data_IF_944605248459
#
_entry.id   IF_944605248459
#
_cell.length_a   1.000
_cell.length_b   1.000
_cell.length_c   1.000
_cell.angle_alpha   90.00
_cell.angle_beta   90.00
_cell.angle_gamma   90.00
#
_symmetry.space_group_name_H-M   'P 1'
#
loop_
_entity.id
_entity.type
_entity.pdbx_description
1 polymer ?
#
# COMPACT_ATOMS: atom_id res chain seq x y z
N UNK A 1 18.19 13.55 5.49
CA UNK A 1 17.90 14.54 5.38
C UNK A 1 16.92 15.00 6.42
N UNK A 2 15.79 14.12 6.62
CA UNK A 2 14.53 14.51 7.69
C UNK A 2 15.24 14.89 9.00
N UNK A 3 16.14 14.30 9.39
CA UNK A 3 17.14 15.35 10.96
C UNK A 3 17.39 16.85 10.48
N UNK A 4 17.98 16.31 9.46
CA UNK A 4 18.94 18.15 8.78
C UNK A 4 18.00 18.91 8.42
N UNK A 5 16.69 18.58 8.43
CA UNK A 5 15.61 19.25 7.51
C UNK A 5 16.14 19.85 6.43
N UNK A 6 16.27 18.99 5.41
CA UNK A 6 16.71 19.13 3.73
C UNK A 6 15.74 18.72 3.15
N UNK A 7 15.53 19.26 2.00
CA UNK A 7 14.40 18.61 1.01
C UNK A 7 15.31 17.56 0.44
N UNK A 8 14.31 16.55 -0.17
CA UNK A 8 15.08 15.49 -0.99
C UNK A 8 14.41 15.32 -2.56
N UNK A 9 15.46 15.65 -3.04
CA UNK A 9 15.25 14.92 -4.99
C UNK A 9 16.18 13.89 -5.38
N UNK A 10 15.27 13.36 -6.29
CA UNK A 10 15.78 11.88 -6.30
C UNK A 10 15.88 11.41 -7.31
N UNK A 11 16.11 11.07 -8.35
CA UNK A 11 16.27 10.60 -9.66
C UNK A 11 16.16 9.63 -9.75
N UNK A 12 15.40 8.67 -10.36
CA UNK A 12 14.54 7.38 -10.45
C UNK A 12 14.66 6.89 -11.06
N UNK A 13 15.41 5.63 -11.68
CA UNK A 13 15.79 5.04 -12.92
C UNK A 13 15.94 3.47 -12.29
N UNK A 14 14.65 2.81 -12.92
CA UNK A 14 14.78 1.33 -11.85
C UNK A 14 13.40 0.42 -12.37
N UNK A 15 13.98 -0.75 -12.66
CA UNK A 15 12.88 -1.77 -13.49
C UNK A 15 11.94 -2.14 -12.66
N UNK A 16 12.04 -2.14 -11.45
CA UNK A 16 11.78 -2.54 -10.28
C UNK A 16 12.20 -3.05 -9.36
N UNK A 17 11.24 -3.73 -7.74
CA UNK A 17 11.76 -3.86 -6.80
C UNK A 17 12.97 -5.18 -7.26
N UNK A 18 13.90 -5.58 -7.04
CA UNK A 18 14.34 -7.03 -7.56
C UNK A 18 13.89 -8.41 -6.97
N UNK A 19 13.08 -8.82 -7.68
CA UNK A 19 12.38 -9.81 -7.22
C UNK A 19 13.37 -11.66 -6.94
N UNK A 20 14.78 -11.69 -6.93
CA UNK A 20 15.15 -12.72 -6.59
C UNK A 20 15.48 -12.75 -5.03
N UNK A 21 15.93 -11.26 -4.65
CA UNK A 21 15.46 -10.82 -3.15
C UNK A 21 13.97 -11.38 -2.16
N UNK A 22 13.09 -11.97 -3.38
CA UNK A 22 12.07 -12.29 -2.35
C UNK A 22 11.56 -10.83 -1.55
N UNK A 23 10.88 -11.23 -0.53
CA UNK A 23 9.55 -10.70 0.77
C UNK A 23 10.96 -9.52 1.24
N UNK A 24 12.61 -9.99 1.18
CA UNK A 24 12.95 -8.91 1.87
C UNK A 24 12.93 -7.51 0.67
N UNK A 25 13.57 -7.87 -0.75
CA UNK A 25 12.94 -6.74 -1.20
C UNK A 25 11.43 -5.95 -1.74
N UNK A 26 10.44 -6.61 -1.43
CA UNK A 26 9.23 -6.35 -0.82
C UNK A 26 8.75 -5.28 0.08
N UNK A 27 9.69 -5.80 1.48
CA UNK A 27 9.56 -5.05 2.53
C UNK A 27 10.01 -3.82 2.57
N UNK A 28 11.15 -3.70 1.07
CA UNK A 28 12.06 -2.39 0.97
C UNK A 28 10.51 -1.03 0.56
N UNK A 29 9.84 -1.73 0.07
CA UNK A 29 8.42 -0.73 -0.30
C UNK A 29 8.21 -0.21 0.47
N UNK A 30 7.77 -0.76 1.70
CA UNK A 30 6.83 -0.27 2.85
C UNK A 30 8.20 0.64 3.89
N UNK A 31 9.56 -0.09 3.79
CA UNK A 31 10.17 0.67 4.90
C UNK A 31 10.62 2.18 4.12
N UNK A 32 11.00 2.57 2.39
CA UNK A 32 10.90 3.65 1.79
C UNK A 32 9.74 4.23 1.96
N UNK A 33 8.50 3.95 1.82
CA UNK A 33 7.19 4.84 1.65
C UNK A 33 7.31 5.21 3.15
N UNK A 34 7.44 4.49 4.54
CA UNK A 34 7.49 5.00 5.76
C UNK A 34 8.45 6.42 6.14
N UNK A 35 9.56 5.78 5.44
CA UNK A 35 10.47 7.27 5.47
C UNK A 35 10.43 8.23 5.22
N UNK A 36 9.31 8.08 3.79
CA UNK A 36 8.80 9.41 2.94
C UNK A 36 7.93 9.99 3.75
N UNK A 37 6.86 9.60 4.83
CA UNK A 37 6.18 9.71 5.32
C UNK A 37 6.62 10.09 6.54
N UNK A 38 7.80 10.05 7.32
CA UNK A 38 8.45 10.67 8.01
C UNK A 38 9.10 11.85 7.61
N UNK A 39 9.39 12.29 6.49
CA UNK A 39 9.90 13.17 5.78
C UNK A 39 8.66 14.31 5.54
N UNK A 40 7.70 14.09 5.09
CA UNK A 40 6.62 14.62 4.65
C UNK A 40 6.09 15.05 6.17
N UNK A 41 5.53 14.37 6.85
CA UNK A 41 5.37 14.90 8.48
C UNK A 41 6.29 15.98 9.31
N UNK A 42 7.60 16.11 8.65
CA UNK A 42 8.16 17.47 8.94
C UNK A 42 8.13 18.15 7.97
N UNK A 43 7.06 18.31 7.38
CA UNK A 43 6.86 19.73 6.60
C UNK A 43 7.76 19.72 5.19
N UNK A 44 9.24 18.61 5.04
CA UNK A 44 9.52 19.04 4.56
C UNK A 44 9.53 18.51 2.57
N UNK A 45 10.52 19.26 1.62
CA UNK A 45 9.85 18.59 0.23
C UNK A 45 10.50 17.28 0.00
N UNK A 46 9.88 16.76 -0.90
CA UNK A 46 10.20 15.62 -1.99
C UNK A 46 9.77 15.50 -2.88
N UNK A 47 11.02 15.56 -4.12
CA UNK A 47 10.92 15.73 -5.73
C UNK A 47 11.26 14.63 -5.88
N UNK A 48 10.42 13.38 -6.56
CA UNK A 48 10.92 12.21 -7.64
C UNK A 48 11.26 13.12 -8.69
N UNK A 49 12.11 12.72 -9.65
CA UNK A 49 12.39 13.03 -11.19
C UNK A 49 12.59 11.43 -11.93
N UNK A 50 11.35 11.25 -12.32
CA UNK A 50 11.14 10.21 -12.77
C UNK A 50 11.95 9.66 -14.54
N UNK A 51 12.93 8.75 -14.35
CA UNK A 51 13.24 8.35 -15.94
C UNK A 51 13.18 7.09 -16.29
N UNK A 52 14.07 6.82 -17.37
CA UNK A 52 13.83 5.56 -18.52
C UNK A 52 14.30 4.38 -17.45
N UNK A 53 13.93 3.29 -17.47
CA UNK A 53 12.87 3.13 -16.73
C UNK A 53 12.17 3.65 -15.22
N UNK A 54 11.13 3.43 -14.73
CA UNK A 54 10.71 3.63 -13.86
C UNK A 54 9.42 3.06 -13.45
N UNK A 55 9.52 1.56 -12.96
CA UNK A 55 8.51 0.50 -12.96
C UNK A 55 8.73 -0.24 -11.70
N UNK A 56 7.58 -1.21 -11.79
CA UNK A 56 7.52 -2.37 -10.95
C UNK A 56 6.91 -1.70 -9.33
N UNK A 57 8.00 -2.04 -7.90
CA UNK A 57 7.34 -1.75 -7.23
C UNK A 57 8.03 -0.57 -6.23
N UNK A 58 9.13 0.01 -7.43
CA UNK A 58 9.79 1.58 -7.02
C UNK A 58 8.25 2.28 -7.52
N UNK A 59 7.46 2.48 -8.60
CA UNK A 59 6.52 3.33 -8.84
C UNK A 59 5.10 2.57 -7.82
N UNK A 60 5.07 1.69 -7.40
CA UNK A 60 4.39 1.60 -6.25
C UNK A 60 4.71 1.82 -4.53
N UNK A 61 5.47 2.53 -4.80
CA UNK A 61 6.27 2.93 -3.88
C UNK A 61 6.96 4.36 -3.52
N UNK A 62 8.16 4.22 -3.26
CA UNK A 62 8.57 5.93 -3.35
C UNK A 62 8.36 7.33 -4.16
N UNK A 63 8.30 6.25 -5.75
CA UNK A 63 8.17 7.01 -7.10
C UNK A 63 7.19 7.64 -6.80
N UNK A 64 6.20 7.40 -6.45
CA UNK A 64 4.67 8.00 -6.71
C UNK A 64 4.45 8.62 -5.57
N UNK A 65 5.15 8.93 -4.57
CA UNK A 65 4.64 9.50 -3.01
C UNK A 65 5.50 11.05 -2.75
N UNK A 66 6.00 11.91 -4.16
CA UNK A 66 6.60 12.93 -4.22
C UNK A 66 5.39 14.28 -3.52
N UNK A 67 5.92 15.12 -3.41
CA UNK A 67 5.04 16.48 -3.20
C UNK A 67 4.97 17.01 -4.73
N UNK A 68 5.79 17.40 -5.30
CA UNK A 68 6.07 17.45 -7.05
C UNK A 68 6.64 16.25 -7.63
N UNK A 69 5.66 15.61 -8.35
CA UNK A 69 6.91 14.71 -9.30
C UNK A 69 6.89 14.87 -10.93
N UNK A 70 8.30 15.05 -10.63
CA UNK A 70 8.31 15.59 -12.52
C UNK A 70 8.92 14.32 -13.64
N UNK A 71 9.04 13.73 -14.58
CA UNK A 71 9.18 13.03 -15.56
C UNK A 71 10.05 13.63 -16.35
N UNK A 72 10.89 13.09 -16.71
CA UNK A 72 12.05 12.92 -18.57
C UNK A 72 10.96 12.60 -19.62
N UNK A 73 10.90 13.38 -20.57
CA UNK A 73 10.15 13.14 -21.85
C UNK A 73 10.04 11.65 -22.15
N UNK A 74 9.08 10.52 -22.55
CA UNK A 74 9.17 9.79 -22.99
C UNK A 74 9.23 8.74 -21.77
N UNK A 75 10.06 8.59 -20.84
CA UNK A 75 10.32 7.70 -19.58
C UNK A 75 9.09 6.61 -19.61
N UNK A 76 9.53 5.61 -19.83
CA UNK A 76 8.49 4.95 -19.00
C UNK A 76 8.39 4.39 -17.69
N UNK A 77 7.15 4.94 -17.14
CA UNK A 77 6.82 4.62 -16.20
C UNK A 77 5.62 3.93 -15.76
N UNK A 78 5.62 2.78 -14.93
CA UNK A 78 3.88 2.38 -14.53
C UNK A 78 4.53 1.01 -13.75
N UNK A 79 3.15 0.70 -13.34
CA UNK A 79 3.18 -0.20 -11.79
C UNK A 79 3.74 -2.06 -12.66
N UNK A 80 2.90 -2.13 -13.64
CA UNK A 80 3.24 -3.88 -14.04
C UNK A 80 4.09 -3.46 -15.41
N UNK A 81 4.71 -3.61 -16.18
CA UNK A 81 5.79 -4.11 -17.18
C UNK A 81 4.98 -3.98 -18.24
N UNK A 82 4.74 -3.64 -19.30
CA UNK A 82 4.08 -3.56 -20.81
C UNK A 82 4.30 -5.21 -20.80
N UNK A 83 5.07 -5.79 -20.91
CA UNK A 83 5.04 -7.45 -21.51
C UNK A 83 4.13 -7.93 -20.16
N UNK A 84 4.04 -7.75 -19.23
CA UNK A 84 2.90 -8.68 -18.06
C UNK A 84 1.55 -8.00 -18.54
N UNK A 85 1.07 -6.78 -18.93
CA UNK A 85 -0.14 -6.03 -19.46
C UNK A 85 -0.10 -7.19 -20.61
N UNK A 86 0.37 -6.96 -21.63
CA UNK A 86 0.08 -7.70 -22.62
C UNK A 86 -0.26 -9.15 -22.74
N UNK A 87 0.46 -10.04 -21.60
CA UNK A 87 0.47 -11.10 -21.48
C UNK A 87 -1.18 -11.56 -20.96
N UNK A 88 -1.00 -10.54 -19.86
CA UNK A 88 -2.47 -10.70 -19.09
C UNK A 88 -3.83 -10.82 -19.64
N UNK A 89 -3.98 -9.74 -20.71
CA UNK A 89 -5.03 -8.92 -21.19
C UNK A 89 -4.70 -9.71 -22.70
N UNK A 90 -3.84 -10.50 -23.15
CA UNK A 90 -3.76 -10.68 -25.04
C UNK A 90 -3.68 -9.71 -25.40
N UNK A 91 -3.62 -8.39 -25.39
CA UNK A 91 -3.60 -7.34 -26.58
C UNK A 91 -2.57 -6.74 -26.34
N UNK A 92 -1.85 -6.10 -27.33
CA UNK A 92 -1.09 -5.23 -27.73
C UNK A 92 -1.53 -3.79 -26.80
N UNK A 93 -0.14 -3.36 -26.65
CA UNK A 93 -1.01 -2.18 -25.33
C UNK A 93 -0.96 -0.90 -26.75
N UNK A 94 -1.62 0.26 -26.39
CA UNK A 94 -1.43 1.59 -26.88
C UNK A 94 -0.30 2.03 -27.20
N UNK A 95 -0.41 2.73 -28.45
CA UNK A 95 1.07 3.55 -28.36
C UNK A 95 0.67 4.56 -27.89
N UNK A 96 2.32 4.48 -27.12
CA UNK A 96 2.25 5.92 -25.93
C UNK A 96 2.41 5.17 -24.59
N UNK A 97 1.67 4.07 -24.42
CA UNK A 97 1.06 3.90 -22.73
C UNK A 97 1.96 3.10 -22.07
N UNK A 98 1.96 4.19 -20.70
CA UNK A 98 2.82 4.20 -19.79
C UNK A 98 4.29 5.42 -20.21
N UNK A 99 4.16 5.86 -21.00
CA UNK A 99 4.91 6.64 -21.18
C UNK A 99 4.72 7.91 -20.28
N UNK A 100 5.62 8.84 -19.86
CA UNK A 100 5.52 10.19 -19.25
C UNK A 100 4.44 11.10 -19.45
N UNK A 101 4.60 11.30 -20.85
CA UNK A 101 2.80 12.14 -21.67
C UNK A 101 1.93 11.28 -20.98
N UNK A 102 2.00 10.22 -21.20
CA UNK A 102 0.16 9.48 -20.88
C UNK A 102 0.31 10.23 -18.70
N UNK A 103 1.19 9.43 -18.92
CA UNK A 103 1.20 9.68 -16.89
C UNK A 103 0.45 11.24 -16.65
N UNK A 104 1.07 12.29 -17.66
CA UNK A 104 0.70 13.70 -17.44
C UNK A 104 -0.93 14.13 -17.89
N UNK A 105 -1.29 13.36 -18.67
CA UNK A 105 -2.68 13.30 -19.70
C UNK A 105 -3.23 12.60 -17.86
N UNK A 106 -3.31 11.67 -17.55
CA UNK A 106 -4.13 11.17 -16.40
C UNK A 106 -3.75 11.99 -15.00
N UNK A 107 -3.21 12.69 -14.96
CA UNK A 107 -2.53 13.37 -13.93
C UNK A 107 -1.74 12.60 -12.52
N UNK A 108 -1.01 11.79 -12.95
CA UNK A 108 -0.05 11.41 -11.94
C UNK A 108 1.24 12.25 -12.36
N UNK A 109 1.87 12.88 -12.94
CA UNK A 109 3.23 13.38 -13.40
C UNK A 109 2.31 14.76 -13.00
N UNK A 110 3.57 15.87 -12.42
CA UNK A 110 3.13 17.14 -12.42
C UNK A 110 3.36 17.65 -13.68
N UNK A 111 4.64 17.86 -14.25
CA UNK A 111 5.55 18.60 -15.27
C UNK A 111 6.26 17.38 -16.11
N UNK A 112 6.14 17.37 -17.25
CA UNK A 112 7.68 16.86 -17.96
C UNK A 112 8.73 17.37 -18.11
N UNK A 113 9.84 17.04 -17.90
CA UNK A 113 10.99 18.17 -17.87
C UNK A 113 12.27 17.58 -18.94
N UNK A 114 12.74 18.38 -19.85
CA UNK A 114 14.18 17.74 -20.43
C UNK A 114 15.22 17.93 -19.60
N UNK A 115 15.99 17.21 -19.66
CA UNK A 115 17.10 16.94 -18.68
C UNK A 115 18.01 18.02 -18.64
N UNK A 116 18.44 19.15 -19.52
CA UNK A 116 19.09 20.36 -19.77
C UNK A 116 18.10 21.36 -18.94
N UNK A 117 16.87 20.47 -18.72
CA UNK A 117 16.20 22.44 -17.94
C UNK A 117 15.73 22.03 -16.78
N UNK A 118 16.17 20.47 -16.19
CA UNK A 118 16.08 20.11 -14.74
C UNK A 118 16.17 21.28 -13.94
N UNK A 119 18.08 21.59 -13.53
CA UNK A 119 18.69 22.42 -13.02
C UNK A 119 17.55 23.87 -12.67
N UNK A 120 17.12 24.26 -13.59
CA UNK A 120 16.48 25.74 -13.80
C UNK A 120 14.76 25.28 -12.85
N UNK A 121 14.43 24.35 -13.58
CA UNK A 121 13.02 23.78 -12.62
C UNK A 121 13.07 23.22 -11.08
N UNK A 122 14.97 22.42 -10.70
CA UNK A 122 14.49 21.92 -9.47
C UNK A 122 14.90 23.68 -8.69
N UNK A 123 15.81 24.42 -9.52
CA UNK A 123 16.10 25.62 -8.55
C UNK A 123 14.94 26.24 -8.27
N UNK A 124 13.76 26.41 -8.84
CA UNK A 124 12.73 27.30 -8.97
C UNK A 124 11.78 26.70 -7.78
N UNK A 125 11.46 25.14 -7.78
CA UNK A 125 11.07 24.46 -7.01
C UNK A 125 11.18 24.82 -5.24
N UNK A 126 12.79 24.30 -5.47
CA UNK A 126 13.50 24.73 -3.94
C UNK A 126 13.43 26.31 -3.44
N UNK A 127 13.39 26.94 -4.64
CA UNK A 127 13.07 28.69 -4.11
C UNK A 127 11.71 29.02 -3.10
N UNK A 128 10.91 28.66 -4.06
CA UNK A 128 9.09 28.36 -4.14
C UNK A 128 8.59 28.01 -2.49
N UNK A 129 9.82 26.60 -2.42
CA UNK A 129 9.48 26.00 -1.12
C UNK A 129 10.20 26.35 -0.05
N UNK A 130 11.39 26.80 0.11
CA UNK A 130 12.03 28.06 0.86
C UNK A 130 11.24 28.50 1.97
N UNK A 131 11.04 27.35 3.06
CA UNK A 131 10.29 28.60 4.12
C UNK A 131 11.58 29.87 4.65
N UNK A 132 10.97 30.73 4.09
CA UNK A 132 11.45 32.34 4.91
C UNK A 132 10.65 32.06 6.37
N UNK A 133 11.58 31.73 7.41
CA UNK A 133 11.48 32.23 8.71
C UNK A 133 11.63 33.47 8.43
N UNK A 134 10.12 34.00 8.69
CA UNK A 134 10.16 35.35 8.84
C UNK A 134 11.54 35.73 9.97
N UNK A 135 12.56 36.09 9.38
CA UNK A 135 13.27 36.58 10.56
C UNK A 135 13.28 38.02 10.38
N UNK A 136 11.67 38.54 10.90
CA UNK A 136 11.48 39.49 11.54
C UNK A 136 10.17 39.45 12.46
N UNK A 137 10.54 39.19 13.81
CA UNK A 137 9.99 39.69 15.00
C UNK A 137 10.81 39.65 15.94
N UNK A 138 11.79 40.39 16.05
CA UNK A 138 12.27 40.42 17.32
C UNK A 138 11.32 41.60 18.28
N UNK A 139 10.88 41.08 19.41
CA UNK A 139 10.34 42.20 20.09
C UNK A 139 8.66 41.93 20.23
N UNK A 140 7.91 41.30 20.97
CA UNK A 140 7.69 41.46 22.25
C UNK A 140 7.47 40.50 23.29
N UNK A 141 8.04 40.68 24.19
CA UNK A 141 7.90 39.30 25.24
C UNK A 141 6.74 39.76 26.03
N UNK A 142 5.53 39.11 25.87
CA UNK A 142 4.38 39.48 27.01
C UNK A 142 4.00 38.39 27.42
N UNK A 143 4.00 37.02 28.80
CA UNK A 143 3.82 35.97 29.17
C UNK A 143 2.26 36.07 29.30
N UNK A 144 1.87 34.98 28.37
CA UNK A 144 0.71 34.02 28.75
C UNK A 144 0.66 32.70 29.24
N UNK A 145 1.10 32.38 30.63
CA UNK A 145 1.35 31.36 31.12
C UNK A 145 -0.29 30.97 31.59
N UNK A 146 -0.66 29.78 30.71
CA UNK A 146 -1.87 29.55 31.47
C UNK A 146 -1.37 27.92 30.60
N UNK A 147 -1.75 27.12 32.04
CA UNK A 147 -1.41 26.12 32.09
C UNK A 147 -2.96 25.04 31.66
N UNK A 148 -2.70 24.22 30.95
CA UNK A 148 -3.79 23.17 31.46
C UNK A 148 -2.57 21.62 31.85
N UNK A 149 -3.21 21.63 32.89
CA UNK A 149 -2.95 20.41 33.78
C UNK A 149 -3.65 19.40 33.38
N UNK A 150 -3.26 18.68 32.53
CA UNK A 150 -4.14 17.16 32.61
C UNK A 150 -3.09 16.04 34.19
N UNK A 151 -4.29 16.13 34.46
CA UNK A 151 -4.40 15.05 35.48
C UNK A 151 -5.31 14.12 35.07
N UNK A 152 -5.07 13.09 34.10
CA UNK A 152 -5.33 11.77 33.99
C UNK A 152 -4.42 10.69 33.99
N UNK A 153 -3.65 10.47 35.20
CA UNK A 153 -3.09 9.32 35.44
C UNK A 153 -4.00 8.45 36.03
N UNK A 154 -4.74 7.94 35.03
CA UNK A 154 -5.44 6.56 35.10
C UNK A 154 -4.15 5.17 34.49
N UNK A 155 -4.00 5.11 35.56
CA UNK A 155 -3.37 3.60 36.35
C UNK A 155 -3.60 2.97 35.06
N UNK A 156 -2.10 3.09 34.06
CA UNK A 156 -1.95 1.73 32.91
C UNK A 156 -1.90 0.37 33.97
N UNK A 157 -2.93 -0.54 34.08
CA UNK A 157 -3.00 -2.12 34.51
C UNK A 157 -2.37 -2.60 33.74
N UNK A 158 -0.90 -3.23 33.92
CA UNK A 158 -0.15 -3.53 33.24
C UNK A 158 -1.12 -4.62 33.22
N UNK A 159 -1.09 -5.04 31.44
CA UNK A 159 -1.37 -6.52 31.04
C UNK A 159 -0.37 -7.66 31.23
N UNK A 160 -1.01 -8.58 32.40
CA UNK A 160 -0.34 -9.54 32.63
C UNK A 160 -0.20 -10.22 31.45
N UNK A 161 1.17 -10.18 31.22
CA UNK A 161 1.59 -11.08 29.21
C UNK A 161 1.33 -12.22 29.98
N UNK A 162 0.01 -12.53 29.01
CA UNK A 162 -0.48 -13.55 28.63
C UNK A 162 0.05 -15.16 28.52
N UNK A 163 0.60 -15.53 29.73
CA UNK A 163 1.44 -16.47 29.28
C UNK A 163 1.06 -17.77 29.28
N UNK A 164 0.37 -17.60 28.14
CA UNK A 164 -0.52 -18.92 27.63
C UNK A 164 0.61 -19.53 26.40
N UNK A 165 0.68 -20.56 26.76
CA UNK A 165 1.77 -21.48 25.95
C UNK A 165 0.83 -21.84 24.70
N UNK A 166 0.70 -21.08 23.88
CA UNK A 166 0.18 -21.54 22.70
C UNK A 166 0.81 -22.75 22.38
N UNK A 167 -0.27 -24.13 21.91
CA UNK A 167 0.21 -25.27 21.93
C UNK A 167 1.22 -25.46 21.09
N UNK A 168 2.72 -25.76 21.11
CA UNK A 168 3.67 -25.86 19.99
C UNK A 168 2.99 -26.67 18.60
N UNK A 169 3.16 -25.48 17.72
CA UNK A 169 2.13 -25.62 15.90
C UNK A 169 3.19 -27.36 15.87
N UNK A 170 2.41 -28.36 15.28
CA UNK A 170 2.50 -29.42 15.14
C UNK A 170 1.89 -29.44 13.74
N UNK A 171 3.19 -29.13 12.87
CA UNK A 171 2.51 -29.00 11.10
C UNK A 171 1.97 -30.31 11.12
N UNK A 172 1.05 -29.99 10.32
CA UNK A 172 0.03 -31.51 10.23
C UNK A 172 0.36 -32.13 8.50
N UNK A 173 1.42 -32.43 8.58
CA UNK A 173 2.41 -33.04 7.87
C UNK A 173 3.45 -32.61 7.02
N UNK A 174 4.52 -33.65 6.19
CA UNK A 174 4.93 -33.09 5.94
C UNK A 174 5.40 -32.94 4.09
N UNK A 175 4.64 -31.31 3.80
CA UNK A 175 4.18 -31.60 2.86
C UNK A 175 5.41 -30.56 1.80
N UNK A 176 5.84 -30.75 0.76
CA UNK A 176 6.78 -30.33 -0.07
C UNK A 176 5.84 -28.95 -0.59
N UNK A 177 7.03 -27.49 -0.71
CA UNK A 177 6.44 -26.26 -0.69
C UNK A 177 5.82 -25.89 -1.96
N UNK A 178 5.29 -27.02 -3.18
CA UNK A 178 4.60 -26.91 -3.98
C UNK A 178 2.91 -27.24 -3.58
N UNK A 179 2.95 -28.42 -2.51
CA UNK A 179 1.43 -28.58 -2.02
C UNK A 179 1.23 -27.58 -1.11
N UNK A 180 2.37 -26.96 -0.52
CA UNK A 180 1.80 -25.83 0.27
C UNK A 180 0.96 -24.69 -0.62
N UNK A 181 1.65 -24.48 -2.01
CA UNK A 181 1.01 -23.61 -2.76
C UNK A 181 -0.09 -24.01 -3.44
N UNK A 182 -0.32 -25.20 -3.09
CA UNK A 182 -1.90 -25.87 -3.97
C UNK A 182 -2.72 -25.90 -2.68
N UNK A 183 -2.47 -25.65 -1.72
CA UNK A 183 -3.15 -25.74 -0.22
C UNK A 183 -3.77 -24.84 -0.16
N UNK A 184 -2.63 -23.03 -0.50
CA UNK A 184 -3.28 -22.02 -0.68
C UNK A 184 -4.12 -21.87 -1.86
N UNK A 185 -4.41 -21.79 -2.56
CA UNK A 185 -5.55 -22.20 -3.63
C UNK A 185 -6.37 -23.37 -3.71
N UNK A 186 -6.55 -24.03 -2.56
CA UNK A 186 -7.46 -24.82 -2.55
C UNK A 186 -8.99 -24.75 -2.60
N UNK A 187 -9.80 -24.79 -3.51
CA UNK A 187 -11.10 -24.58 -3.71
C UNK A 187 -12.13 -24.24 -2.69
N UNK A 188 -12.26 -25.23 -1.85
CA UNK A 188 -12.33 -25.82 -0.55
C UNK A 188 -12.56 -24.86 0.66
N UNK A 189 -10.84 -24.40 0.78
CA UNK A 189 -10.50 -22.98 1.74
C UNK A 189 -11.31 -22.30 2.00
N UNK A 190 -11.73 -21.73 3.38
CA UNK A 190 -12.55 -20.58 3.80
C UNK A 190 -12.22 -18.85 2.70
N UNK A 191 -12.95 -17.99 2.37
CA UNK A 191 -12.78 -17.25 1.83
C UNK A 191 -12.43 -15.90 2.98
N UNK A 192 -12.11 -14.50 2.45
CA UNK A 192 -12.20 -13.54 3.78
C UNK A 192 -13.64 -13.38 3.95
N UNK A 193 -14.60 -13.72 3.25
CA UNK A 193 -16.25 -13.30 3.55
C UNK A 193 -16.46 -14.56 4.50
N UNK A 194 -15.97 -15.68 4.41
CA UNK A 194 -16.62 -16.51 5.00
C UNK A 194 -15.46 -16.70 6.57
N UNK A 195 -14.55 -16.15 6.90
CA UNK A 195 -13.98 -15.58 7.76
C UNK A 195 -14.30 -14.63 8.45
N UNK A 196 -14.39 -14.05 7.92
CA UNK A 196 -15.98 -12.51 8.17
C UNK A 196 -17.09 -12.73 8.97
N UNK A 197 -17.75 -13.63 8.45
CA UNK A 197 -18.89 -14.25 8.95
C UNK A 197 -18.77 -15.24 9.97
N UNK A 198 -17.85 -16.28 10.10
CA UNK A 198 -17.30 -16.94 11.44
C UNK A 198 -16.98 -15.79 12.64
N UNK A 199 -16.27 -14.91 12.12
CA UNK A 199 -15.57 -14.43 13.76
C UNK A 199 -16.02 -13.01 14.00
N UNK A 200 -16.42 -12.41 13.19
CA UNK A 200 -17.53 -11.11 13.24
C UNK A 200 -18.78 -10.96 13.48
N UNK A 201 -19.26 -10.35 14.50
CA UNK A 201 -20.65 -9.85 14.49
C UNK A 201 -21.15 -8.63 13.98
N UNK A 202 -22.46 -8.94 13.39
CA UNK A 202 -23.26 -7.49 13.04
C UNK A 202 -22.11 -6.47 11.99
N UNK A 203 -21.32 -7.29 10.91
CA UNK A 203 -20.64 -6.71 9.83
C UNK A 203 -21.47 -6.20 8.87
N UNK A 204 -21.55 -4.93 8.71
CA UNK A 204 -22.05 -3.66 7.85
C UNK A 204 -20.72 -3.51 6.91
N UNK A 205 -21.25 -4.21 5.44
CA UNK A 205 -20.23 -3.55 4.36
C UNK A 205 -20.43 -2.16 4.23
N UNK A 206 -19.37 -1.38 3.49
CA UNK A 206 -19.13 -0.05 2.77
C UNK A 206 -18.61 -0.25 1.62
N UNK A 207 -19.20 0.27 0.74
CA UNK A 207 -18.75 0.39 -0.98
C UNK A 207 -17.89 1.67 -1.31
N UNK A 208 -17.50 1.53 -2.08
CA UNK A 208 -16.91 2.46 -3.34
C UNK A 208 -15.81 3.56 -2.45
N UNK A 209 -14.87 3.87 -3.30
CA UNK A 209 -13.36 4.53 -3.38
C UNK A 209 -13.54 6.15 -3.33
N UNK A 210 -15.12 6.67 -3.07
CA UNK A 210 -15.45 8.22 -2.97
C UNK A 210 -15.04 9.10 -4.52
N UNK A 211 -14.00 8.18 -5.20
CA UNK A 211 -13.77 8.94 -6.45
C UNK A 211 -14.52 8.37 -7.61
N UNK A 212 -14.48 7.44 -8.32
CA UNK A 212 -14.87 6.77 -9.34
C UNK A 212 -15.86 5.49 -9.13
N UNK A 213 -15.34 4.44 -8.57
CA UNK A 213 -15.85 3.19 -8.43
C UNK A 213 -15.72 2.33 -7.01
N UNK A 214 -16.46 1.06 -7.08
CA UNK A 214 -16.09 0.11 -6.21
C UNK A 214 -15.46 -1.21 -7.08
N UNK A 215 -14.78 -1.81 -6.13
CA UNK A 215 -13.96 -2.83 -6.17
C UNK A 215 -14.81 -4.16 -5.35
N UNK A 216 -15.30 -5.55 -6.23
CA UNK A 216 -15.56 -6.08 -5.70
C UNK A 216 -14.73 -7.20 -4.85
N UNK A 217 -13.34 -6.79 -5.26
CA UNK A 217 -12.02 -7.85 -4.83
C UNK A 217 -11.77 -7.67 -3.49
N UNK A 218 -12.24 -6.67 -2.84
CA UNK A 218 -12.21 -5.89 -1.51
C UNK A 218 -13.83 -5.98 -0.87
N UNK A 219 -13.84 -6.50 -0.23
CA UNK A 219 -14.68 -6.57 1.09
C UNK A 219 -14.15 -5.53 2.44
N UNK A 220 -14.88 -4.70 3.04
CA UNK A 220 -14.46 -3.82 3.68
C UNK A 220 -15.50 -3.29 4.51
N UNK A 221 -15.52 -2.81 5.84
CA UNK A 221 -16.90 -2.30 6.64
C UNK A 221 -16.63 -2.44 8.15
N UNK A 222 -17.49 -2.14 8.84
CA UNK A 222 -17.20 -2.00 10.71
C UNK A 222 -17.97 -3.35 11.20
N UNK A 223 -17.99 -4.17 12.31
CA UNK A 223 -18.13 -5.23 12.64
C UNK A 223 -17.60 -5.01 14.15
N UNK A 224 -18.54 -5.90 14.92
CA UNK A 224 -18.29 -5.76 16.15
C UNK A 224 -16.69 -7.64 16.25
N UNK A 225 -16.01 -7.33 17.06
CA UNK A 225 -14.90 -8.60 17.70
C UNK A 225 -15.22 -8.74 18.82
N UNK A 226 -15.53 -10.02 19.35
CA UNK A 226 -15.73 -9.91 21.17
C UNK A 226 -16.63 -8.66 21.89
N UNK A 227 -17.78 -8.28 21.02
CA UNK A 227 -18.13 -6.75 22.02
C UNK A 227 -17.22 -5.55 21.36
N UNK A 228 -16.53 -5.66 20.86
CA UNK A 228 -15.38 -4.38 20.17
C UNK A 228 -15.71 -3.81 19.04
N UNK A 229 -15.75 -2.99 18.45
CA UNK A 229 -16.22 -2.24 17.21
C UNK A 229 -14.51 -2.01 16.53
N UNK A 230 -14.51 -3.03 15.50
CA UNK A 230 -13.19 -3.25 14.67
C UNK A 230 -13.91 -2.96 13.36
N UNK A 231 -12.68 -2.31 12.32
CA UNK A 231 -12.54 -1.81 10.42
C UNK A 231 -12.11 -3.35 10.22
N UNK A 232 -12.73 -4.16 9.43
CA UNK A 232 -12.08 -5.44 9.19
C UNK A 232 -12.08 -4.96 7.25
N UNK A 233 -11.16 -5.10 6.78
CA UNK A 233 -11.04 -5.66 5.36
C UNK A 233 -10.78 -7.23 4.72
N UNK A 234 -10.92 -7.50 4.02
CA UNK A 234 -10.54 -8.76 3.57
C UNK A 234 -10.56 -8.11 1.96
N UNK A 235 -9.33 -8.91 1.20
CA UNK A 235 -9.21 -9.32 0.38
C UNK A 235 -10.27 -10.92 -0.42
N UNK A 236 -10.71 -10.53 -1.36
CA UNK A 236 -12.10 -11.80 -1.89
C UNK A 236 -12.03 -12.12 -2.76
N UNK A 237 -11.41 -13.80 -3.29
CA UNK A 237 -11.56 -14.19 -4.93
C UNK A 237 -12.94 -14.61 -5.60
N UNK A 238 -13.70 -14.92 -4.66
CA UNK A 238 -15.16 -15.26 -4.67
C UNK A 238 -15.13 -16.57 -4.54
N UNK A 239 -16.00 -17.85 -4.90
CA UNK A 239 -16.79 -18.44 -4.62
C UNK A 239 -17.08 -19.00 -6.65
N UNK A 240 -16.41 -20.07 -6.65
CA UNK A 240 -17.05 -20.52 -8.37
C UNK A 240 -16.28 -19.63 -9.71
N UNK A 241 -16.82 -19.72 -10.71
CA UNK A 241 -16.13 -19.03 -11.65
C UNK A 241 -16.33 -17.71 -12.09
N UNK A 242 -17.66 -17.69 -11.64
CA UNK A 242 -18.41 -16.35 -12.00
C UNK A 242 -18.23 -15.82 -11.32
N UNK A 243 -18.26 -15.63 -10.05
CA UNK A 243 -17.87 -14.61 -8.83
C UNK A 243 -16.25 -14.32 -8.99
N UNK A 244 -15.44 -15.56 -9.13
CA UNK A 244 -13.95 -15.03 -9.31
C UNK A 244 -13.51 -13.75 -10.70
N UNK A 245 -14.48 -14.11 -11.64
CA UNK A 245 -14.37 -12.64 -12.58
C UNK A 245 -14.88 -11.93 -12.14
N UNK A 246 -16.00 -11.55 -11.62
CA UNK A 246 -16.45 -10.19 -10.85
C UNK A 246 -15.28 -9.71 -9.93
N UNK A 247 -14.57 -10.63 -9.13
CA UNK A 247 -13.21 -10.45 -8.10
C UNK A 247 -12.32 -9.80 -8.60
N UNK A 248 -12.04 -10.29 -10.02
CA UNK A 248 -10.64 -10.36 -10.93
C UNK A 248 -9.91 -11.41 -9.99
N UNK A 249 -10.67 -12.67 -9.43
CA UNK A 249 -9.73 -13.28 -9.15
C UNK A 249 -8.81 -13.01 -7.50
N UNK A 250 -9.83 -11.81 -7.23
CA UNK A 250 -9.08 -11.51 -5.94
C UNK A 250 -7.76 -10.43 -6.23
N UNK A 251 -7.33 -10.05 -7.47
CA UNK A 251 -6.87 -9.18 -8.03
C UNK A 251 -7.14 -7.63 -7.71
N UNK A 252 -6.68 -6.74 -7.00
CA UNK A 252 -6.96 -5.63 -6.53
C UNK A 252 -7.16 -4.15 -7.40
N UNK A 253 -7.55 -3.83 -7.60
CA UNK A 253 -7.73 -2.71 -8.71
C UNK A 253 -7.70 -1.71 -7.94
N UNK A 254 -7.41 -0.01 -8.32
CA UNK A 254 -7.08 1.13 -7.76
C UNK A 254 -8.04 1.32 -6.97
N UNK A 255 -9.35 1.08 -7.07
CA UNK A 255 -10.72 1.78 -6.48
C UNK A 255 -10.39 0.83 -5.18
N UNK A 256 -9.98 -0.51 -4.78
CA UNK A 256 -9.88 -1.50 -4.23
C UNK A 256 -9.37 -1.13 -2.93
N UNK A 257 -8.00 -0.63 -3.02
CA UNK A 257 -7.24 0.20 -2.33
C UNK A 257 -7.43 1.37 -1.64
N UNK A 258 -7.74 2.14 -2.68
CA UNK A 258 -8.43 3.47 -2.44
C UNK A 258 -9.78 2.94 -1.12
N UNK A 259 -10.88 2.08 -1.47
CA UNK A 259 -12.06 1.81 -0.59
C UNK A 259 -11.08 1.65 0.77
N UNK A 260 -9.94 0.82 1.21
CA UNK A 260 -9.75 0.44 2.39
C UNK A 260 -9.10 1.34 2.63
N UNK A 261 -8.11 2.67 2.05
CA UNK A 261 -7.53 3.35 2.31
C UNK A 261 -8.58 4.26 3.38
N UNK A 262 -9.81 5.03 2.46
CA UNK A 262 -10.43 5.20 3.53
C UNK A 262 -11.19 5.07 4.73
N UNK A 263 -11.63 3.47 4.73
CA UNK A 263 -11.73 2.52 6.07
C UNK A 263 -10.80 3.04 7.05
N UNK A 264 -9.65 2.65 6.93
CA UNK A 264 -8.62 2.91 7.31
C UNK A 264 -8.41 3.89 8.37
N UNK A 265 -8.90 5.10 7.10
CA UNK A 265 -8.84 6.59 7.86
C UNK A 265 -9.77 6.74 8.91
N UNK A 266 -10.71 6.21 8.23
CA UNK A 266 -12.17 6.11 9.16
C UNK A 266 -12.13 5.13 10.41
N UNK A 267 -11.28 4.36 10.39
CA UNK A 267 -10.91 3.89 11.84
C UNK A 267 -10.09 4.39 12.76
N UNK A 268 -9.20 5.13 12.36
CA UNK A 268 -8.02 6.07 13.08
C UNK A 268 -8.95 7.28 13.53
N UNK A 269 -10.38 7.78 12.79
CA UNK A 269 -10.96 8.87 13.56
C UNK A 269 -11.37 7.96 14.09
N UNK A 270 -12.44 7.46 14.49
CA UNK A 270 -13.16 6.66 15.59
C UNK A 270 -12.37 5.68 16.39
N UNK A 271 -11.09 5.39 16.35
CA UNK A 271 -10.40 4.75 17.69
C UNK A 271 -10.79 3.27 17.05
N UNK A 272 -10.78 2.61 15.93
CA UNK A 272 -11.28 1.20 16.13
C UNK A 272 -9.80 0.70 15.43
N UNK A 273 -9.58 -0.63 16.08
CA UNK A 273 -8.53 -1.35 15.42
C UNK A 273 -8.82 -1.95 14.23
N UNK A 274 -7.96 -1.76 13.14
CA UNK A 274 -7.95 -2.37 11.54
C UNK A 274 -7.62 -4.35 11.58
N UNK A 275 -8.45 -5.16 11.25
CA UNK A 275 -8.03 -6.21 10.80
C UNK A 275 -8.01 -6.60 9.50
N UNK A 276 -6.98 -7.07 8.54
CA UNK A 276 -6.87 -7.23 6.82
C UNK A 276 -7.40 -8.64 6.64
N UNK A 277 -7.72 -9.01 6.17
CA UNK A 277 -7.51 -10.56 5.70
C UNK A 277 -7.16 -10.70 4.65
N UNK A 278 -5.68 -10.78 4.23
CA UNK A 278 -4.86 -10.79 2.78
C UNK A 278 -5.36 -12.61 2.24
N UNK A 279 -5.57 -12.16 0.83
CA UNK A 279 -5.87 -13.33 0.15
C UNK A 279 -5.57 -12.99 -1.31
N UNK A 280 -4.75 -12.51 -2.10
CA UNK A 280 -4.83 -12.31 -3.60
C UNK A 280 -3.04 -12.45 -4.17
N UNK A 281 -3.28 -13.38 -5.28
CA UNK A 281 -1.88 -13.43 -6.24
C UNK A 281 -1.89 -12.28 -6.70
N UNK A 282 -2.08 -11.04 -6.68
CA UNK A 282 -1.20 -10.14 -6.85
C UNK A 282 -2.38 -8.43 -6.85
N UNK A 283 -1.93 -7.74 -6.98
CA UNK A 283 -2.30 -6.42 -7.35
C UNK A 283 -2.81 -6.66 -8.91
N UNK A 284 -4.15 -6.17 -9.50
CA UNK A 284 -4.77 -6.01 -10.65
C UNK A 284 -3.90 -5.41 -11.55
N UNK A 285 -3.48 -6.08 -12.69
CA UNK A 285 -1.95 -5.52 -13.76
C UNK A 285 -3.27 -5.83 -15.32
N UNK A 286 -3.94 -4.50 -15.65
CA UNK A 286 -4.77 -4.68 -16.30
C UNK A 286 -4.15 -2.88 -16.92
N UNK A 287 -4.96 -2.55 -18.27
CA UNK A 287 -4.85 -1.51 -18.75
C UNK A 287 -5.36 -0.43 -18.12
N UNK A 288 -6.61 -0.49 -17.59
CA UNK A 288 -7.57 0.38 -17.34
C UNK A 288 -6.94 0.16 -15.61
N UNK A 289 -6.27 -0.27 -14.54
CA UNK A 289 -6.18 -0.31 -13.27
C UNK A 289 -4.04 0.53 -13.21
N UNK A 290 -3.71 0.48 -14.70
CA UNK A 290 -2.75 1.62 -14.69
C UNK A 290 -3.10 3.06 -15.18
N UNK A 291 -4.26 3.19 -16.17
CA UNK A 291 -4.73 4.46 -16.31
C UNK A 291 -5.47 4.94 -15.15
N UNK A 292 -5.91 4.19 -13.72
CA UNK A 292 -6.44 4.77 -12.62
C UNK A 292 -5.17 4.79 -11.46
N UNK A 293 -3.93 4.14 -12.06
CA UNK A 293 -3.19 4.45 -11.22
C UNK A 293 -2.97 3.93 -10.20
N UNK A 294 -2.77 2.44 -10.13
CA UNK A 294 -2.60 0.64 -9.77
C UNK A 294 -1.01 1.10 -8.61
N UNK A 295 0.44 1.54 -8.98
CA UNK A 295 1.40 1.99 -8.90
C UNK A 295 1.01 3.24 -7.50
N UNK A 296 0.35 4.28 -8.05
CA UNK A 296 0.11 5.21 -6.63
C UNK A 296 -0.76 4.61 -5.89
N UNK A 297 -2.02 4.49 -6.01
CA UNK A 297 -2.97 3.53 -5.03
C UNK A 297 -2.16 2.56 -3.85
N UNK A 298 -1.29 1.41 -4.83
CA UNK A 298 -0.33 0.79 -3.84
C UNK A 298 0.12 1.53 -2.96
N UNK A 299 1.31 2.57 -3.61
CA UNK A 299 2.28 3.70 -2.56
C UNK A 299 1.80 4.06 -1.56
N UNK A 300 0.36 5.00 -1.84
CA UNK A 300 -0.43 5.55 -1.05
C UNK A 300 -0.64 4.71 0.21
N UNK A 301 -1.35 3.28 -0.16
CA UNK A 301 -1.16 2.50 0.85
C UNK A 301 -0.56 2.50 2.07
N UNK A 302 0.72 2.21 1.22
CA UNK A 302 1.78 1.71 1.88
C UNK A 302 2.21 3.03 2.99
N UNK A 303 2.37 4.23 2.70
CA UNK A 303 2.34 5.14 3.40
C UNK A 303 1.68 5.83 4.81
N UNK A 304 0.54 5.47 4.12
CA UNK A 304 -0.48 6.23 5.09
C UNK A 304 -1.01 5.15 6.15
N UNK A 305 -0.79 3.42 5.93
CA UNK A 305 -1.25 2.36 6.83
C UNK A 305 0.38 2.86 7.76
N UNK A 306 1.12 2.74 7.62
CA UNK A 306 2.29 3.20 8.23
C UNK A 306 2.72 4.47 9.47
N UNK A 307 1.33 5.10 9.27
CA UNK A 307 1.19 5.84 10.09
C UNK A 307 0.18 6.19 11.14
N UNK A 308 -1.12 5.34 10.75
CA UNK A 308 -2.23 4.94 11.17
C UNK A 308 -1.79 4.43 13.19
N UNK A 309 -2.63 5.34 13.50
CA UNK A 309 -2.82 5.70 15.36
C UNK A 309 -3.46 4.21 16.16
N UNK A 310 -4.02 3.75 15.33
CA UNK A 310 -4.56 2.33 15.39
C UNK A 310 -3.90 1.03 15.56
N UNK A 311 -4.46 0.36 15.91
CA UNK A 311 -3.62 -1.36 16.15
C UNK A 311 -4.05 -1.76 14.98
N UNK A 312 -3.34 -2.31 13.82
CA UNK A 312 -3.43 -3.23 12.44
C UNK A 312 -2.96 -4.67 12.94
N UNK A 313 -3.93 -5.50 12.44
CA UNK A 313 -3.69 -6.85 12.10
C UNK A 313 -3.80 -7.13 10.62
N UNK A 314 -3.04 -7.51 10.33
CA UNK A 314 -2.86 -8.39 8.72
C UNK A 314 -2.78 -9.83 8.91
N UNK A 315 -3.41 -10.59 8.14
CA UNK A 315 -3.58 -12.17 8.47
C UNK A 315 -3.44 -12.94 7.19
N UNK A 316 -2.42 -13.06 6.72
CA UNK A 316 -2.73 -13.91 5.57
C UNK A 316 -3.48 -15.38 5.68
N UNK A 317 -4.51 -15.14 4.47
CA UNK A 317 -5.21 -16.38 4.79
C UNK A 317 -5.44 -17.65 3.91
N UNK A 318 -4.66 -17.26 2.72
CA UNK A 318 -3.98 -17.57 1.43
C UNK A 318 -3.31 -17.38 0.40
N UNK A 319 -2.93 -16.39 -0.45
CA UNK A 319 -2.30 -16.01 -1.20
C UNK A 319 -1.75 -15.17 -0.42
N UNK A 320 -0.52 -14.45 -0.29
CA UNK A 320 -0.14 -13.20 0.04
C UNK A 320 0.50 -12.65 -1.48
N UNK A 321 0.15 -11.90 -2.11
CA UNK A 321 0.89 -11.98 -3.56
C UNK A 321 1.36 -10.62 -4.01
N UNK A 322 2.61 -10.06 -3.91
CA UNK A 322 3.44 -9.13 -4.31
C UNK A 322 3.08 -7.66 -3.32
N UNK A 323 3.48 -6.48 -4.29
CA UNK A 323 2.90 -5.26 -3.81
C UNK A 323 1.10 -5.19 -3.49
N UNK A 324 0.40 -5.87 -4.48
CA UNK A 324 -1.40 -6.26 -3.74
C UNK A 324 -1.41 -6.90 -2.50
N UNK A 325 -0.47 -7.34 -1.81
CA UNK A 325 -0.92 -8.24 -0.90
C UNK A 325 -0.09 -6.96 0.31
N UNK A 326 0.71 -6.87 0.06
CA UNK A 326 1.39 -5.66 0.98
C UNK A 326 1.20 -4.12 1.11
N UNK A 327 -0.09 -4.08 0.55
CA UNK A 327 -1.05 -2.49 0.17
C UNK A 327 -1.59 -2.85 1.14
N UNK A 328 -1.84 -4.28 2.12
CA UNK A 328 -2.75 -4.41 2.84
C UNK A 328 -2.45 -5.19 4.52
N UNK A 329 -1.19 -5.15 4.42
CA UNK A 329 -0.32 -5.94 5.08
C UNK A 329 0.75 -5.10 5.84
N UNK A 330 0.78 -3.91 5.50
CA UNK A 330 1.42 -2.78 6.39
C UNK A 330 0.96 -2.58 7.96
N UNK A 331 1.32 -3.74 8.96
CA UNK A 331 0.41 -3.60 10.25
C UNK A 331 1.77 -3.85 11.39
N UNK A 332 1.26 -3.41 12.50
CA UNK A 332 2.26 -3.94 13.35
C UNK A 332 1.92 -5.72 13.97
N UNK A 333 0.79 -6.45 13.62
CA UNK A 333 1.51 -7.72 13.43
C UNK A 333 0.75 -8.04 12.18
N UNK A 334 1.78 -8.96 11.63
CA UNK A 334 1.45 -9.75 10.53
C UNK A 334 1.36 -11.17 11.01
N UNK A 335 0.28 -11.94 10.45
CA UNK A 335 0.06 -13.45 10.63
C UNK A 335 0.16 -14.17 9.62
N UNK A 336 0.50 -15.60 9.63
CA UNK A 336 0.01 -16.48 8.55
C UNK A 336 -1.00 -17.43 8.74
N UNK A 337 -1.37 -18.03 8.46
CA UNK A 337 -2.47 -19.21 8.56
C UNK A 337 -1.14 -20.49 7.99
N UNK A 338 -1.27 -21.74 8.14
CA UNK A 338 -0.69 -22.85 8.03
C UNK A 338 -0.94 -22.78 6.32
N UNK A 339 -0.08 -23.20 5.50
CA UNK A 339 -0.18 -23.58 4.31
C UNK A 339 -0.19 -22.08 3.45
N UNK A 340 -0.40 -21.01 3.30
CA UNK A 340 -0.87 -20.03 2.79
C UNK A 340 1.04 -19.87 2.03
N UNK A 341 1.00 -18.76 1.68
CA UNK A 341 2.39 -18.05 0.56
C UNK A 341 2.37 -16.56 0.64
N UNK A 342 3.20 -15.88 1.27
CA UNK A 342 3.53 -14.91 1.12
C UNK A 342 4.39 -14.64 0.11
N UNK A 343 4.63 -13.88 -0.69
CA UNK A 343 6.02 -14.09 -2.02
C UNK A 343 5.48 -12.51 -2.85
N UNK A 344 7.30 -12.03 -3.32
CA UNK A 344 7.13 -11.00 -4.08
C UNK A 344 6.15 -11.75 -5.43
N UNK A 345 5.89 -12.57 -6.03
CA UNK A 345 6.44 -13.29 -7.24
C UNK A 345 5.62 -14.98 -7.00
N UNK A 346 4.76 -14.89 -7.98
CA UNK A 346 4.03 -16.14 -8.07
C UNK A 346 4.94 -17.37 -8.11
N UNK A 347 5.04 -18.51 -7.63
CA UNK A 347 5.95 -19.39 -8.00
C UNK A 347 6.19 -19.66 -9.65
N UNK A 348 5.49 -19.69 -10.63
CA UNK A 348 5.28 -19.64 -11.63
C UNK A 348 6.14 -18.70 -12.31
N UNK A 349 6.02 -17.46 -11.71
CA UNK A 349 6.74 -16.20 -12.17
C UNK A 349 8.09 -16.49 -11.97
N UNK A 350 8.42 -17.06 -10.80
CA UNK A 350 9.72 -17.64 -9.81
C UNK A 350 10.36 -18.49 -11.34
N UNK A 351 9.58 -19.82 -11.54
CA UNK A 351 10.16 -20.33 -12.27
C UNK A 351 10.28 -20.01 -13.96
N UNK A 352 9.80 -18.40 -14.17
CA UNK A 352 10.66 -17.93 -15.23
C UNK A 352 11.44 -17.09 -15.70
N UNK A 353 12.11 -16.68 -14.24
CA UNK A 353 13.33 -15.68 -14.43
C UNK A 353 14.79 -17.13 -13.83
#
# INVERSE_FOLDING_TARGET
>A
ATEEKLPVILYICSGGARMQEGLVSLMQMAKTSMAIRKHSDAGLLYVPVLTDPTTGGVTASFAMLGDIILAEPKALIGFAGPRVIEQTIGQKLPKGFQRAEFLLEHGFVDKIVKREEQRIVLADILRLHQNKVLNNVQSDNTDIKNGFKSDNQESMKTVEEDNRIWPDFVPSGDFTPWEHVQLARAKTRPTGKDYIEALFDDFMEFHGDRHCGDDPAVIGGVAFFHGQPVTVLAQEKGEGTKENITRNFGMVSPEGYWKSLRLMQQAEKFHRPVICLVDTPGAFCGLEAEERGQGEAIARNLMEMSDLKVPIIAIIIGEGGSGGALALAVADKVWMLENTIYSILSPEGFATI
#
